data_IF_039160767208
#
_entry.id   IF_039160767208
#
_cell.length_a   1.000
_cell.length_b   1.000
_cell.length_c   1.000
_cell.angle_alpha   90.00
_cell.angle_beta   90.00
_cell.angle_gamma   90.00
#
_symmetry.space_group_name_H-M   'P 1'
#
loop_
_entity.id
_entity.type
_entity.pdbx_description
1 polymer ?
#
# COMPACT_ATOMS: atom_id res chain seq x y z
N UNK A 1 21.82 -23.24 18.60
CA UNK A 1 21.25 -23.55 17.90
C UNK A 1 21.38 -22.58 16.81
N UNK A 2 20.33 -21.74 17.25
CA UNK A 2 20.33 -20.05 16.11
C UNK A 2 21.90 -19.19 15.96
N UNK A 3 22.26 -19.40 16.97
CA UNK A 3 23.74 -18.72 16.87
C UNK A 3 24.72 -19.83 16.05
N UNK A 4 24.73 -20.86 16.05
CA UNK A 4 25.56 -21.97 15.14
C UNK A 4 25.00 -21.85 13.96
N UNK A 5 23.55 -21.68 13.73
CA UNK A 5 22.72 -21.58 12.41
C UNK A 5 23.26 -19.98 11.67
N UNK A 6 23.46 -19.00 12.40
CA UNK A 6 23.44 -17.63 11.98
C UNK A 6 25.09 -17.19 11.79
N UNK A 7 26.03 -18.15 12.22
CA UNK A 7 27.31 -17.95 12.19
C UNK A 7 27.59 -19.47 11.22
N UNK A 8 26.92 -20.02 11.09
CA UNK A 8 27.37 -21.11 10.06
C UNK A 8 26.82 -20.97 8.61
N UNK A 9 25.19 -19.79 8.73
CA UNK A 9 25.18 -19.34 7.35
C UNK A 9 26.16 -18.43 7.05
N UNK A 10 26.53 -16.96 7.60
CA UNK A 10 27.84 -16.18 7.51
C UNK A 10 29.02 -16.57 7.32
N UNK A 11 29.15 -17.84 7.64
CA UNK A 11 30.82 -18.41 7.23
C UNK A 11 31.10 -19.16 6.03
N UNK A 12 29.28 -19.11 4.66
CA UNK A 12 28.67 -19.80 3.86
C UNK A 12 28.52 -18.52 2.65
N UNK A 13 28.28 -17.56 2.81
CA UNK A 13 27.31 -16.18 2.67
C UNK A 13 27.98 -15.29 3.21
N UNK A 14 27.97 -14.14 2.14
CA UNK A 14 28.84 -12.53 2.54
C UNK A 14 28.39 -12.04 3.61
N UNK A 15 27.09 -11.89 3.56
CA UNK A 15 25.59 -11.39 4.43
C UNK A 15 24.13 -11.90 4.68
N UNK A 16 23.63 -11.28 5.82
CA UNK A 16 22.39 -11.54 5.89
C UNK A 16 21.52 -10.86 5.30
N UNK A 17 20.39 -10.29 4.26
CA UNK A 17 19.83 -9.20 3.97
C UNK A 17 19.00 -8.53 4.61
N UNK A 18 18.68 -9.66 5.45
CA UNK A 18 16.75 -9.65 6.42
C UNK A 18 17.37 -10.37 7.69
N UNK A 19 17.08 -9.70 8.23
CA UNK A 19 16.82 -10.97 10.11
C UNK A 19 15.35 -11.41 10.49
N UNK A 20 14.71 -10.54 9.56
CA UNK A 20 13.30 -11.01 9.94
C UNK A 20 13.12 -12.36 8.97
N UNK A 21 13.36 -11.92 7.91
CA UNK A 21 13.21 -13.40 6.48
C UNK A 21 14.16 -14.74 7.37
N UNK A 22 15.51 -14.09 7.75
CA UNK A 22 15.97 -15.18 8.22
C UNK A 22 15.70 -16.09 9.30
N UNK A 23 15.06 -15.17 10.39
CA UNK A 23 14.74 -15.74 12.40
C UNK A 23 13.13 -16.74 11.26
N UNK A 24 12.08 -16.07 10.16
CA UNK A 24 11.45 -16.56 9.67
C UNK A 24 12.01 -18.35 9.19
N UNK A 25 12.76 -18.29 8.29
CA UNK A 25 13.66 -19.58 7.72
C UNK A 25 14.04 -20.54 8.87
N UNK A 26 14.56 -20.34 9.99
CA UNK A 26 15.13 -20.85 11.29
C UNK A 26 14.03 -21.30 12.07
N UNK A 27 12.72 -20.84 11.89
CA UNK A 27 11.06 -20.77 12.75
C UNK A 27 11.88 -20.05 14.40
N UNK A 28 12.35 -19.17 14.09
CA UNK A 28 12.19 -18.75 15.77
C UNK A 28 12.18 -17.55 15.54
N UNK A 29 11.80 -16.86 17.29
CA UNK A 29 11.08 -15.61 17.12
C UNK A 29 12.19 -14.33 16.39
N UNK A 30 11.42 -13.65 15.65
CA UNK A 30 12.61 -12.45 15.64
C UNK A 30 13.52 -11.84 16.57
N UNK A 31 12.38 -11.59 17.55
CA UNK A 31 13.23 -11.04 18.99
C UNK A 31 14.30 -11.66 19.68
N UNK A 32 14.16 -13.06 19.37
CA UNK A 32 15.73 -14.07 19.68
C UNK A 32 16.22 -13.75 19.11
N UNK A 33 16.46 -13.70 17.94
CA UNK A 33 17.82 -13.62 16.87
C UNK A 33 18.19 -11.73 17.09
N UNK A 34 17.19 -10.58 17.07
CA UNK A 34 17.36 -9.41 17.27
C UNK A 34 18.39 -9.45 18.66
N UNK A 35 18.40 -10.13 19.70
CA UNK A 35 18.65 -9.90 21.08
C UNK A 35 20.22 -10.90 20.60
N UNK A 36 20.00 -12.22 19.91
CA UNK A 36 21.65 -12.73 19.57
C UNK A 36 22.39 -11.84 18.72
N UNK A 37 21.50 -10.81 17.41
CA UNK A 37 22.66 -10.21 16.69
C UNK A 37 23.27 -8.69 17.41
N UNK A 38 22.40 -8.36 18.61
CA UNK A 38 22.53 -7.83 19.23
C UNK A 38 24.14 -7.93 19.99
N UNK A 39 23.71 -9.16 20.71
CA UNK A 39 25.25 -9.75 22.18
C UNK A 39 26.46 -9.94 21.08
N UNK A 40 26.22 -10.60 20.13
CA UNK A 40 27.44 -10.77 19.17
C UNK A 40 28.39 -9.58 18.45
N UNK A 41 27.14 -8.54 18.29
CA UNK A 41 27.78 -7.13 17.57
C UNK A 41 28.52 -6.75 18.99
N UNK A 42 27.92 -6.71 19.50
CA UNK A 42 28.56 -6.39 21.58
C UNK A 42 29.82 -6.76 21.58
N UNK A 43 30.12 -7.99 21.19
CA UNK A 43 31.06 -9.03 21.16
C UNK A 43 32.36 -8.87 20.07
N UNK A 44 31.65 -7.74 19.16
CA UNK A 44 32.33 -7.42 17.80
C UNK A 44 32.55 -8.58 17.05
N UNK A 45 31.62 -9.54 17.08
CA UNK A 45 31.90 -10.80 16.12
C UNK A 45 31.04 -10.35 14.84
N UNK A 46 29.84 -10.01 14.50
CA UNK A 46 29.34 -9.42 13.95
C UNK A 46 29.00 -7.80 13.51
N UNK A 47 28.91 -7.60 12.46
CA UNK A 47 28.22 -6.14 12.19
C UNK A 47 27.10 -6.40 11.54
N UNK A 48 26.19 -5.29 12.33
CA UNK A 48 24.65 -5.25 11.99
C UNK A 48 23.83 -4.12 11.59
N UNK A 49 23.92 -4.23 11.09
CA UNK A 49 23.18 -2.37 10.38
C UNK A 49 21.80 -2.02 10.68
N UNK A 50 21.06 -1.51 10.85
CA UNK A 50 19.67 -1.26 11.30
C UNK A 50 18.82 -1.39 10.17
N UNK A 51 17.93 -1.69 9.67
CA UNK A 51 16.82 -1.45 8.61
C UNK A 51 15.65 -1.16 8.65
N UNK A 52 15.54 0.33 8.91
CA UNK A 52 13.71 0.40 8.61
C UNK A 52 13.41 -0.03 7.33
N UNK A 53 12.31 -0.75 7.52
CA UNK A 53 11.43 -0.60 6.10
C UNK A 53 10.10 -0.11 6.74
N UNK A 54 9.48 1.10 5.61
CA UNK A 54 8.48 1.60 5.77
C UNK A 54 7.98 1.15 4.74
N UNK A 55 7.04 0.07 5.22
CA UNK A 55 5.87 -0.70 4.36
C UNK A 55 4.80 0.41 4.36
N UNK A 56 4.31 0.88 3.20
CA UNK A 56 2.85 1.48 3.00
C UNK A 56 1.56 0.39 3.19
N UNK A 57 0.48 0.23 4.44
CA UNK A 57 -0.72 -0.49 3.75
C UNK A 57 -1.99 0.25 3.60
N UNK A 58 -2.86 -0.39 3.32
CA UNK A 58 -4.06 0.12 2.94
C UNK A 58 -4.92 0.77 4.17
N UNK A 59 -5.42 1.94 4.54
CA UNK A 59 -6.46 1.88 5.63
C UNK A 59 -7.73 1.26 5.55
N UNK A 60 -8.66 1.28 6.02
CA UNK A 60 -10.18 0.87 6.06
C UNK A 60 -10.49 1.25 4.86
N UNK A 61 -10.31 3.20 4.39
CA UNK A 61 -11.10 3.19 3.43
C UNK A 61 -10.13 3.30 2.06
N UNK A 62 -8.86 2.73 1.94
CA UNK A 62 -8.36 3.04 0.51
C UNK A 62 -8.34 1.26 0.72
N UNK A 63 -9.26 0.37 1.58
CA UNK A 63 -9.81 -0.88 1.28
C UNK A 63 -10.75 -1.35 0.72
N UNK A 64 -11.54 -0.20 1.09
CA UNK A 64 -13.32 0.18 0.86
C UNK A 64 -12.75 0.56 -0.72
N UNK A 65 -11.77 1.29 -1.39
CA UNK A 65 -11.33 1.98 -2.50
C UNK A 65 -11.49 0.68 -3.47
N UNK A 66 -10.64 -0.48 -3.17
CA UNK A 66 -10.18 -1.71 -3.51
C UNK A 66 -10.89 -2.34 -3.66
N UNK A 67 -12.38 -2.36 -2.72
CA UNK A 67 -13.64 -3.13 -3.36
C UNK A 67 -14.41 -2.38 -4.11
N UNK A 68 -15.20 -1.68 -3.68
CA UNK A 68 -16.05 -0.89 -4.57
C UNK A 68 -15.97 0.20 -5.43
N UNK A 69 -14.69 0.33 -5.66
CA UNK A 69 -13.80 1.62 -6.26
C UNK A 69 -13.68 3.00 -5.88
N UNK A 70 -13.26 3.95 -6.35
CA UNK A 70 -13.28 5.41 -6.12
C UNK A 70 -14.34 5.58 -6.10
N UNK A 71 -14.83 6.74 -4.92
CA UNK A 71 -16.15 7.64 -5.42
C UNK A 71 -16.20 8.08 -6.61
N UNK A 72 -15.24 8.20 -7.14
CA UNK A 72 -15.92 8.98 -8.83
C UNK A 72 -16.45 8.16 -9.00
N UNK A 73 -15.67 6.42 -9.74
CA UNK A 73 -16.57 5.54 -10.30
C UNK A 73 -18.12 5.07 -9.67
N UNK A 74 -17.58 4.65 -8.42
CA UNK A 74 -18.91 4.76 -7.80
C UNK A 74 -19.85 5.70 -8.13
N UNK A 75 -20.01 6.96 -8.34
CA UNK A 75 -20.85 7.82 -8.52
C UNK A 75 -21.13 7.99 -10.10
N UNK A 76 -20.12 7.37 -10.83
CA UNK A 76 -20.18 7.44 -12.24
C UNK A 76 -21.51 6.12 -12.38
N UNK A 77 -20.84 4.85 -11.47
CA UNK A 77 -21.93 3.50 -11.64
C UNK A 77 -23.32 4.07 -11.13
N UNK A 78 -23.50 5.07 -10.24
CA UNK A 78 -24.51 5.29 -9.43
C UNK A 78 -25.69 6.06 -10.42
N UNK A 79 -24.82 7.18 -11.56
CA UNK A 79 -26.04 7.66 -12.53
C UNK A 79 -26.61 6.51 -13.42
N UNK A 80 -28.14 6.39 -14.19
CA UNK A 80 -28.24 5.75 -14.96
C UNK A 80 -28.50 6.66 -16.35
N UNK A 81 -28.36 5.69 -17.18
CA UNK A 81 -28.12 5.99 -18.60
C UNK A 81 -28.99 7.56 -19.55
N UNK A 82 -30.37 7.55 -18.26
CA UNK A 82 -31.39 8.64 -18.45
C UNK A 82 -30.93 9.74 -17.89
N UNK A 83 -29.69 9.76 -17.15
CA UNK A 83 -29.32 11.06 -16.62
C UNK A 83 -29.96 11.06 -14.78
N UNK A 84 -29.30 12.23 -13.93
CA UNK A 84 -29.91 12.01 -12.70
C UNK A 84 -29.90 13.84 -12.25
N UNK A 85 -30.57 13.98 -11.54
CA UNK A 85 -31.33 15.89 -11.19
C UNK A 85 -29.70 16.09 -10.49
N UNK A 86 -29.45 17.64 -11.07
CA UNK A 86 -28.13 18.06 -10.24
C UNK A 86 -28.49 18.07 -8.68
N UNK A 87 -29.70 17.69 -8.04
CA UNK A 87 -29.77 18.02 -6.43
C UNK A 87 -29.16 17.10 -5.81
N UNK A 88 -29.23 15.90 -6.42
CA UNK A 88 -28.60 14.82 -5.57
C UNK A 88 -26.85 14.83 -5.64
N UNK A 89 -26.51 15.84 -6.21
CA UNK A 89 -24.94 15.71 -6.30
C UNK A 89 -24.31 16.04 -5.05
N UNK A 90 -22.96 14.96 -4.81
CA UNK A 90 -22.26 15.39 -3.46
C UNK A 90 -20.93 16.39 -4.44
N UNK A 91 -20.19 17.24 -4.02
CA UNK A 91 -19.07 18.59 -4.39
C UNK A 91 -18.14 17.99 -4.81
N UNK A 92 -17.63 16.29 -5.00
CA UNK A 92 -16.56 16.29 -4.89
C UNK A 92 -16.61 15.58 -6.71
N UNK A 93 -17.66 15.17 -7.14
CA UNK A 93 -17.75 14.59 -8.47
C UNK A 93 -17.61 15.53 -9.37
N UNK A 94 -17.67 16.83 -9.42
CA UNK A 94 -17.63 17.99 -10.42
C UNK A 94 -16.31 17.82 -11.02
N UNK A 95 -15.18 17.37 -10.77
CA UNK A 95 -13.22 18.02 -10.70
C UNK A 95 -13.25 16.81 -12.14
N UNK A 96 -13.89 16.03 -12.26
CA UNK A 96 -13.81 14.71 -13.74
C UNK A 96 -14.52 14.86 -14.56
N UNK A 97 -13.82 15.05 -15.88
CA UNK A 97 -14.67 15.04 -17.30
C UNK A 97 -15.35 14.19 -18.06
N UNK A 98 -15.39 13.22 -17.02
CA UNK A 98 -16.45 11.62 -17.30
C UNK A 98 -18.28 11.67 -17.81
N UNK A 99 -18.77 13.43 -17.29
CA UNK A 99 -19.90 13.49 -16.69
C UNK A 99 -20.24 14.91 -17.23
N UNK A 100 -21.15 14.72 -18.08
CA UNK A 100 -21.90 15.71 -19.02
C UNK A 100 -22.72 17.18 -17.97
N UNK A 101 -22.79 17.85 -17.92
CA UNK A 101 -23.39 19.01 -17.38
C UNK A 101 -24.75 19.89 -18.47
N UNK A 102 -25.61 19.30 -18.37
CA UNK A 102 -26.51 19.90 -18.92
C UNK A 102 -27.45 20.86 -17.81
N UNK A 103 -28.29 21.71 -18.32
CA UNK A 103 -28.84 22.53 -17.47
C UNK A 103 -29.65 22.10 -15.98
N UNK A 104 -30.22 20.65 -16.60
CA UNK A 104 -30.61 20.19 -14.96
C UNK A 104 -30.46 19.09 -15.26
N UNK A 105 -29.94 18.18 -15.74
CA UNK A 105 -29.62 16.52 -15.83
C UNK A 105 -28.02 16.39 -16.41
N UNK A 106 -27.20 15.22 -15.67
CA UNK A 106 -26.20 14.83 -15.60
C UNK A 106 -26.25 13.53 -16.43
N UNK A 107 -25.42 13.52 -17.52
CA UNK A 107 -25.92 12.70 -18.74
C UNK A 107 -24.30 12.01 -18.33
N UNK A 108 -23.83 10.64 -18.61
CA UNK A 108 -22.91 9.88 -18.71
C UNK A 108 -22.53 9.77 -20.17
N UNK A 109 -20.74 10.63 -20.20
CA UNK A 109 -20.19 10.90 -21.50
C UNK A 109 -19.35 10.17 -21.82
N UNK A 110 -19.23 9.10 -21.20
CA UNK A 110 -18.76 7.90 -21.35
C UNK A 110 -19.17 6.48 -21.00
N UNK A 111 -19.10 5.39 -21.98
CA UNK A 111 -19.35 4.17 -21.11
C UNK A 111 -18.96 2.92 -19.81
N UNK A 112 -17.48 3.61 -20.17
CA UNK A 112 -16.60 2.95 -19.11
C UNK A 112 -15.52 3.64 -18.71
N UNK A 113 -14.77 3.65 -17.52
CA UNK A 113 -14.07 4.54 -16.34
C UNK A 113 -13.51 3.69 -15.91
N UNK A 114 -11.85 4.14 -16.15
CA UNK A 114 -10.74 3.28 -15.47
C UNK A 114 -11.09 3.75 -14.34
N UNK A 115 -10.30 2.85 -13.22
CA UNK A 115 -10.49 3.41 -11.33
C UNK A 115 -8.63 3.07 -11.79
N UNK A 116 -8.23 4.22 -12.05
CA UNK A 116 -6.20 4.16 -11.85
C UNK A 116 -6.22 4.57 -10.14
N UNK A 117 -7.32 5.45 -9.19
CA UNK A 117 -6.96 5.26 -8.21
C UNK A 117 -6.89 3.43 -6.95
N UNK A 118 -7.92 2.81 -7.77
CA UNK A 118 -8.15 1.59 -6.93
C UNK A 118 -7.07 0.13 -7.52
N UNK A 119 -6.29 0.82 -9.06
CA UNK A 119 -5.05 -0.16 -9.22
C UNK A 119 -3.89 0.65 -9.10
N UNK A 120 -3.69 1.75 -8.53
CA UNK A 120 -2.62 2.34 -7.46
C UNK A 120 -2.68 1.54 -6.44
N UNK A 121 -3.36 1.38 -5.30
CA UNK A 121 -3.73 0.95 -4.29
C UNK A 121 -4.04 -0.46 -4.21
N UNK A 122 -4.38 -1.37 -5.73
CA UNK A 122 -3.84 -2.81 -5.20
C UNK A 122 -2.71 -3.35 -5.65
N UNK A 123 -1.88 -2.47 -6.49
CA UNK A 123 -0.07 -2.34 -6.29
C UNK A 123 -0.02 -1.97 -5.24
N UNK A 124 -0.01 -1.11 -4.34
CA UNK A 124 0.60 -1.02 -3.03
C UNK A 124 -0.27 -2.44 -2.02
N UNK A 125 -0.89 -3.01 -2.12
CA UNK A 125 -1.64 -3.94 -1.63
C UNK A 125 -0.51 -5.22 -1.50
N UNK A 126 -0.01 -5.31 -3.43
CA UNK A 126 0.92 -6.20 -3.93
C UNK A 126 2.31 -6.14 -3.31
N UNK A 127 2.53 -5.12 -2.46
CA UNK A 127 3.57 -4.39 -2.13
C UNK A 127 4.94 -4.23 -3.46
N UNK A 128 4.26 -3.63 -4.45
CA UNK A 128 4.80 -2.99 -5.54
C UNK A 128 5.04 -1.63 -4.95
N UNK A 129 6.35 -1.26 -4.99
CA UNK A 129 6.94 0.30 -5.26
C UNK A 129 6.32 1.16 -6.21
N UNK A 130 5.45 2.74 -5.98
CA UNK A 130 5.29 3.29 -6.74
C UNK A 130 5.58 4.83 -6.25
N UNK A 131 5.49 5.64 -7.60
CA UNK A 131 6.30 7.01 -7.37
C UNK A 131 5.52 7.50 -6.11
N UNK A 132 6.95 8.46 -5.30
CA UNK A 132 6.72 9.38 -4.27
C UNK A 132 5.37 10.28 -4.41
N UNK A 133 5.59 10.72 -5.63
CA UNK A 133 4.27 11.39 -5.68
C UNK A 133 2.95 11.02 -5.97
N UNK A 134 2.98 9.42 -6.56
CA UNK A 134 1.82 9.00 -5.91
C UNK A 134 1.37 8.77 -4.87
N UNK A 135 2.68 8.08 -3.80
CA UNK A 135 2.76 7.64 -2.06
C UNK A 135 2.14 9.24 -1.62
N UNK A 136 2.73 9.81 -1.93
CA UNK A 136 2.05 11.45 -1.24
C UNK A 136 0.82 11.66 -1.49
N UNK A 137 0.35 11.88 -2.65
CA UNK A 137 -1.15 12.02 -3.28
C UNK A 137 -2.40 11.38 -2.13
N UNK A 138 -1.80 9.79 -2.06
CA UNK A 138 -2.58 8.81 -1.74
C UNK A 138 -2.40 9.08 0.11
N UNK A 139 -1.48 9.43 0.40
CA UNK A 139 -1.11 9.69 1.62
C UNK A 139 -1.91 11.10 2.20
N UNK A 140 -2.04 11.93 1.41
CA UNK A 140 -2.94 13.49 1.79
C UNK A 140 -4.26 12.61 2.16
N UNK A 141 -4.75 11.90 1.05
CA UNK A 141 -6.10 11.54 1.10
C UNK A 141 -6.97 10.56 1.98
N UNK A 142 -5.38 9.99 3.14
CA UNK A 142 -5.70 8.81 4.05
C UNK A 142 -6.01 7.74 3.44
N UNK A 143 -5.63 7.23 2.49
CA UNK A 143 -6.13 6.00 1.86
C UNK A 143 -4.70 5.42 2.06
N UNK A 144 -3.54 5.06 2.59
CA UNK A 144 -2.29 4.56 3.02
C UNK A 144 -1.73 5.40 4.68
N UNK A 145 -1.60 4.34 5.14
CA UNK A 145 -0.49 4.62 6.21
C UNK A 145 0.65 3.48 6.05
N UNK A 146 1.61 4.23 6.85
CA UNK A 146 2.58 3.44 7.51
C UNK A 146 2.16 2.15 8.18
N UNK A 147 2.94 0.94 8.30
CA UNK A 147 3.05 0.57 8.86
C UNK A 147 3.97 0.13 10.17
#
# INVERSE_FOLDING_TARGET
MAEDALLGFLQTHDEISDSHDFAASLGVAHTDLENLIKSLKGFEIVDAKEITRDSWVLTEEGKSYVVNGSPEVQFFLAIPPEGISKAALSKSAAKNRWVGFDKEQITRKVESVKDDIKDLLKRIDNGEGLDDKVVNDLKRRKLITKQ
#
